data_IF_111409489926
#
_entry.id   IF_111409489926
#
_cell.length_a   1.000
_cell.length_b   1.000
_cell.length_c   1.000
_cell.angle_alpha   90.00
_cell.angle_beta   90.00
_cell.angle_gamma   90.00
#
_symmetry.space_group_name_H-M   'P 1'
#
loop_
_entity.id
_entity.type
_entity.pdbx_description
1 polymer ?
#
# COMPACT_ATOMS: atom_id res chain seq x y z
N UNK A 1 0.37 -12.34 12.60
CA UNK A 1 0.87 -11.05 13.00
C UNK A 1 0.96 -10.88 10.81
N UNK A 2 1.23 -9.55 11.21
CA UNK A 2 1.03 -9.05 9.76
C UNK A 2 3.10 -9.03 9.28
N UNK A 3 2.85 -9.48 8.15
CA UNK A 3 4.37 -9.81 7.56
C UNK A 3 4.58 -8.62 6.13
N UNK A 4 4.28 -7.68 6.02
CA UNK A 4 3.71 -7.28 4.78
C UNK A 4 4.90 -7.21 3.79
N UNK A 5 6.11 -7.58 3.94
CA UNK A 5 7.17 -7.65 3.14
C UNK A 5 7.29 -9.20 2.56
N UNK A 6 6.66 -9.95 3.05
CA UNK A 6 6.14 -11.51 2.77
C UNK A 6 4.98 -11.47 2.11
N UNK A 7 4.25 -10.86 2.29
CA UNK A 7 2.48 -10.66 1.30
C UNK A 7 2.97 -10.06 0.20
N UNK A 8 3.93 -9.14 -0.04
CA UNK A 8 4.41 -8.08 -1.37
C UNK A 8 5.04 -9.14 -1.88
N UNK A 9 6.07 -9.48 -1.53
CA UNK A 9 6.98 -10.97 -2.37
C UNK A 9 6.10 -11.84 -3.03
N UNK A 10 5.31 -12.72 -2.43
CA UNK A 10 4.66 -13.34 -2.68
C UNK A 10 3.83 -12.89 -3.81
N UNK A 11 2.69 -11.93 -3.48
CA UNK A 11 1.79 -11.09 -4.51
C UNK A 11 2.86 -11.10 -5.87
N UNK A 12 4.08 -10.45 -5.84
CA UNK A 12 4.88 -9.55 -6.57
C UNK A 12 5.72 -10.95 -8.09
N UNK A 13 5.67 -12.68 -6.75
CA UNK A 13 5.75 -13.49 -8.09
C UNK A 13 4.55 -14.20 -8.39
N UNK A 14 3.44 -14.30 -8.07
CA UNK A 14 2.52 -14.55 -8.96
C UNK A 14 1.66 -13.46 -9.86
N UNK A 15 1.11 -11.93 -9.37
CA UNK A 15 0.88 -11.50 -10.49
C UNK A 15 1.84 -10.15 -10.88
N UNK A 16 2.80 -10.11 -10.44
CA UNK A 16 3.56 -8.74 -11.16
C UNK A 16 3.68 -8.76 -12.17
N UNK A 17 3.84 -9.55 -13.46
CA UNK A 17 3.33 -9.65 -14.65
C UNK A 17 1.88 -8.93 -15.19
N UNK A 18 0.92 -8.84 -14.43
CA UNK A 18 0.05 -8.66 -14.81
C UNK A 18 -0.56 -7.19 -14.57
N UNK A 19 0.83 -6.40 -14.01
CA UNK A 19 0.86 -5.11 -13.69
C UNK A 19 1.13 -4.34 -14.70
N UNK A 20 0.30 -3.53 -15.24
CA UNK A 20 1.05 -2.59 -16.33
C UNK A 20 0.48 -0.88 -16.35
N UNK A 21 0.55 -0.34 -17.24
CA UNK A 21 0.40 0.90 -17.55
C UNK A 21 -1.26 1.72 -17.32
N UNK A 22 -2.11 0.51 -17.33
CA UNK A 22 -3.38 0.61 -16.79
C UNK A 22 -4.03 0.28 -15.72
N UNK A 23 -3.24 -0.19 -14.75
CA UNK A 23 -3.02 -0.70 -13.86
C UNK A 23 -3.18 0.40 -12.74
N UNK A 24 -4.34 0.30 -11.80
CA UNK A 24 -4.53 1.26 -10.80
C UNK A 24 -4.14 0.57 -9.32
N UNK A 25 -2.89 0.24 -8.47
CA UNK A 25 -2.96 -0.37 -7.26
C UNK A 25 -3.78 0.20 -5.93
N UNK A 26 -4.09 -0.89 -5.09
CA UNK A 26 -4.58 -0.04 -3.91
C UNK A 26 -4.45 -1.13 -3.11
N UNK A 27 -3.16 -0.65 -2.07
CA UNK A 27 -2.68 -1.11 -1.27
C UNK A 27 -3.38 -0.98 0.04
N UNK A 28 -4.13 -1.99 1.24
CA UNK A 28 -4.85 -1.23 1.95
C UNK A 28 -4.46 -2.09 2.94
N UNK A 29 -4.05 -1.82 4.36
CA UNK A 29 -3.62 -2.23 5.16
C UNK A 29 -2.77 -0.79 7.03
N UNK A 30 -2.70 -1.34 7.95
CA UNK A 30 -2.22 -0.47 8.47
C UNK A 30 -0.42 0.03 8.45
N UNK A 31 0.14 -0.98 7.51
CA UNK A 31 1.54 -0.97 7.60
C UNK A 31 2.27 -1.39 9.25
N UNK A 32 1.76 -2.26 9.97
CA UNK A 32 2.40 -2.42 11.18
C UNK A 32 2.79 -3.84 10.55
N UNK A 33 4.48 -4.16 10.57
CA UNK A 33 4.94 -5.02 10.20
C UNK A 33 5.32 -5.80 10.93
N UNK A 34 5.01 -5.81 12.46
CA UNK A 34 5.81 -6.69 13.77
C UNK A 34 7.54 -6.56 13.30
N UNK A 35 8.11 -5.25 12.77
CA UNK A 35 9.81 -5.29 12.76
C UNK A 35 10.07 -6.31 12.23
N UNK A 36 9.27 -6.67 10.87
CA UNK A 36 9.82 -7.33 9.80
C UNK A 36 10.62 -6.58 8.59
N UNK A 37 11.42 -7.43 7.81
CA UNK A 37 11.78 -6.70 6.56
C UNK A 37 10.46 -5.99 5.79
N UNK A 38 10.51 -4.85 5.54
CA UNK A 38 9.58 -4.07 4.51
C UNK A 38 9.04 -4.58 3.36
N UNK A 39 10.34 -5.28 2.57
CA UNK A 39 9.70 -5.53 1.46
C UNK A 39 9.45 -4.51 0.36
N UNK A 40 9.85 -3.00 0.51
CA UNK A 40 8.98 -2.02 0.23
C UNK A 40 9.62 -2.32 -1.24
N UNK A 41 11.09 -2.75 -1.80
CA UNK A 41 11.31 -2.52 -2.98
C UNK A 41 10.12 -3.42 -4.19
N UNK A 42 9.24 -3.95 -3.56
CA UNK A 42 8.26 -4.68 -4.04
C UNK A 42 6.91 -3.37 -4.57
N UNK A 43 7.45 -2.42 -3.78
CA UNK A 43 6.12 -1.03 -4.17
C UNK A 43 6.82 -0.37 -4.74
N UNK A 44 8.06 -0.23 -5.11
CA UNK A 44 8.52 0.50 -6.02
C UNK A 44 9.14 0.04 -7.13
N UNK A 45 8.61 -1.34 -7.28
CA UNK A 45 8.76 -2.25 -8.89
C UNK A 45 7.23 -1.92 -9.24
N UNK A 46 5.93 -2.41 -8.33
CA UNK A 46 4.81 -1.98 -8.92
C UNK A 46 4.51 -0.46 -9.38
N UNK A 47 5.06 0.46 -8.78
CA UNK A 47 4.99 1.90 -8.80
C UNK A 47 5.59 2.46 -10.38
N UNK A 48 6.93 1.76 -10.88
CA UNK A 48 7.35 1.29 -12.00
C UNK A 48 6.60 0.95 -13.81
N UNK A 49 5.86 0.29 -12.77
CA UNK A 49 5.20 -0.99 -13.84
C UNK A 49 3.74 -0.38 -13.90
N UNK A 50 2.97 0.39 -12.93
CA UNK A 50 1.47 0.93 -12.73
C UNK A 50 1.30 1.85 -13.17
N UNK A 51 -0.06 2.11 -13.24
CA UNK A 51 0.24 3.51 -14.11
C UNK A 51 -0.30 4.70 -12.24
N UNK A 52 -0.81 3.92 -11.27
CA UNK A 52 -0.79 4.43 -10.01
C UNK A 52 -0.92 3.70 -8.95
N UNK A 53 -0.25 3.70 -7.63
CA UNK A 53 0.04 3.07 -6.76
C UNK A 53 -0.18 3.98 -5.17
N UNK A 54 -1.70 3.36 -4.66
CA UNK A 54 -2.12 4.43 -3.36
C UNK A 54 -2.07 3.32 -2.37
N UNK A 55 -1.47 4.35 -0.86
CA UNK A 55 -2.00 3.18 0.18
C UNK A 55 -3.02 3.69 0.80
N UNK A 56 -3.96 2.78 1.45
CA UNK A 56 -5.11 3.19 1.71
C UNK A 56 -5.25 2.70 3.51
N UNK A 57 -4.87 3.50 4.10
CA UNK A 57 -4.57 3.20 5.91
C UNK A 57 -5.83 3.47 6.78
N UNK A 58 -6.22 2.00 7.62
CA UNK A 58 -7.19 2.07 8.28
C UNK A 58 -7.24 2.61 9.55
N UNK A 59 -5.75 3.30 9.92
CA UNK A 59 -5.66 3.86 10.74
C UNK A 59 -5.84 5.76 11.09
N UNK A 60 -6.01 6.24 11.96
CA UNK A 60 -6.02 7.78 11.96
C UNK A 60 -5.02 8.39 11.53
N UNK A 61 -4.04 9.30 10.86
CA UNK A 61 -3.00 9.72 11.03
C UNK A 61 -2.18 9.76 11.88
N UNK A 62 -2.52 10.31 12.96
CA UNK A 62 -2.23 10.29 14.18
C UNK A 62 -1.21 9.49 14.81
N UNK A 63 -1.99 8.29 14.44
CA UNK A 63 -1.12 6.85 14.69
C UNK A 63 -0.31 6.33 13.81
N UNK A 64 0.26 6.79 12.30
CA UNK A 64 1.14 6.77 11.47
C UNK A 64 2.22 6.67 11.85
N UNK A 65 3.40 5.78 11.57
CA UNK A 65 4.56 6.03 12.04
C UNK A 65 5.03 6.18 13.64
N UNK A 66 3.71 5.19 14.31
CA UNK A 66 3.82 4.63 15.60
C UNK A 66 4.39 3.49 15.96
N UNK A 67 5.05 2.65 16.77
CA UNK A 67 5.30 1.70 17.16
C UNK A 67 5.76 0.87 15.90
N UNK A 68 5.48 -0.38 15.33
CA UNK A 68 5.60 -1.37 14.05
C UNK A 68 5.12 -0.58 12.99
N UNK A 69 4.24 0.60 12.94
CA UNK A 69 3.75 1.44 11.76
C UNK A 69 5.48 1.65 10.87
N UNK A 70 5.18 0.93 9.40
CA UNK A 70 6.00 2.00 8.63
C UNK A 70 5.57 2.63 7.22
N UNK A 71 4.12 3.15 7.74
CA UNK A 71 3.71 3.64 6.46
C UNK A 71 4.34 4.63 5.68
N UNK A 72 5.05 5.39 6.59
CA UNK A 72 5.94 6.49 5.69
C UNK A 72 7.09 5.88 4.61
N UNK A 73 7.44 4.82 5.29
CA UNK A 73 8.54 4.24 4.31
C UNK A 73 7.84 3.87 3.12
N UNK A 74 6.79 3.13 3.33
CA UNK A 74 5.59 2.48 1.93
C UNK A 74 5.28 3.67 0.96
N UNK A 75 4.94 4.63 2.27
CA UNK A 75 4.07 5.99 1.31
C UNK A 75 5.29 6.53 0.40
N UNK A 76 6.57 6.36 0.70
CA UNK A 76 7.73 7.24 -0.43
C UNK A 76 7.49 6.27 -1.91
N UNK A 77 7.30 5.22 -2.03
CA UNK A 77 7.67 4.63 -2.94
C UNK A 77 5.73 4.60 -3.68
N UNK A 78 4.52 5.65 -3.27
CA UNK A 78 3.65 5.30 -3.47
C UNK A 78 3.09 6.70 -4.29
N UNK A 79 2.28 6.71 -5.12
CA UNK A 79 1.55 7.81 -5.12
C UNK A 79 0.80 8.54 -3.95
N UNK A 80 0.28 8.31 -3.34
CA UNK A 80 -0.26 8.97 -1.97
C UNK A 80 -0.90 7.88 -0.70
N UNK A 81 -0.75 8.07 0.00
CA UNK A 81 -1.14 7.52 1.43
C UNK A 81 -2.57 8.32 1.80
N UNK A 82 -3.47 7.76 1.81
CA UNK A 82 -4.77 8.03 2.65
C UNK A 82 -5.50 7.24 3.70
N UNK A 83 -5.88 7.85 4.29
CA UNK A 83 -6.96 7.49 5.70
C UNK A 83 -7.81 6.95 4.63
N UNK A 84 -8.49 6.44 5.69
CA UNK A 84 -9.52 5.12 4.68
C UNK A 84 -9.99 4.01 5.94
N UNK A 85 -10.78 4.63 6.90
CA UNK A 85 -11.40 3.73 8.32
C UNK A 85 -12.33 3.11 7.90
N UNK A 86 -13.41 3.25 6.59
CA UNK A 86 -14.52 2.70 6.60
C UNK A 86 -14.66 2.34 5.15
N UNK A 87 -15.85 1.86 4.97
CA UNK A 87 -16.58 1.68 3.23
C UNK A 87 -16.93 3.42 2.80
N UNK A 88 -17.49 3.75 3.66
CA UNK A 88 -17.99 5.11 2.27
C UNK A 88 -16.31 6.23 2.58
N UNK A 89 -15.87 5.62 2.76
CA UNK A 89 -14.86 6.05 2.48
C UNK A 89 -13.63 5.85 1.34
N UNK A 90 -13.74 4.15 1.84
CA UNK A 90 -13.44 3.83 0.64
C UNK A 90 -13.51 3.77 -1.22
N UNK A 91 -15.09 4.00 -0.68
CA UNK A 91 -16.07 4.75 -1.88
C UNK A 91 -15.81 5.73 -2.39
N UNK A 92 -15.57 6.82 -1.77
CA UNK A 92 -15.27 8.58 -2.50
C UNK A 92 -13.80 7.83 -2.21
N UNK A 93 -12.85 7.21 -2.06
CA UNK A 93 -11.42 7.43 -2.93
C UNK A 93 -11.82 6.80 -4.55
N UNK A 94 -12.31 5.76 -4.38
CA UNK A 94 -12.53 4.46 -5.89
C UNK A 94 -13.45 6.10 -6.77
N UNK A 95 -14.13 6.63 -6.19
CA UNK A 95 -15.02 7.27 -6.97
C UNK A 95 -13.90 8.74 -7.77
N UNK A 96 -13.07 9.06 -7.00
CA UNK A 96 -12.16 10.26 -7.59
C UNK A 96 -11.31 9.82 -8.64
N UNK A 97 -11.18 8.13 -8.30
CA UNK A 97 -9.96 7.72 -9.66
C UNK A 97 -10.31 7.43 -11.01
N UNK A 98 -11.98 7.76 -10.70
CA UNK A 98 -12.89 7.50 -12.17
C UNK A 98 -12.40 8.44 -13.05
#
# INVERSE_FOLDING_TARGET
HSDYGHAFEVFWNKFGKEIGPKTTVLLLGDARNNYHASGSWVIKEMRQKARHVYWLNPEPKSYWNTGDSIVGEYGTFTDGVYECRNMRQLEAFVEKLA
#
